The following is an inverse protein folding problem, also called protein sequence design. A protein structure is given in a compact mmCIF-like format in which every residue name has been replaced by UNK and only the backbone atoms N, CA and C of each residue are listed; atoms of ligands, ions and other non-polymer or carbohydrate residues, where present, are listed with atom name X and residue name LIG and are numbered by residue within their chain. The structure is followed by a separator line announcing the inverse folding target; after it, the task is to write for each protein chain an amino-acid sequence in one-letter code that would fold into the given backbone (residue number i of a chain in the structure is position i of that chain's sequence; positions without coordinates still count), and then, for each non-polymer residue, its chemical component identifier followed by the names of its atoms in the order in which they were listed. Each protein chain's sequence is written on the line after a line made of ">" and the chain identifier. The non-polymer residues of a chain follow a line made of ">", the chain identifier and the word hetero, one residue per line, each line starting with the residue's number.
data_IF_366077703954
#
_entry.id   IF_366077703954
#
_cell.length_a   1.000
_cell.length_b   1.000
_cell.length_c   1.000
_cell.angle_alpha   90.00
_cell.angle_beta   90.00
_cell.angle_gamma   90.00
#
_symmetry.space_group_name_H-M   'P 1'
#
loop_
_entity.id
_entity.type
_entity.pdbx_description
1 polymer ?
#
# COMPACT_ATOMS: atom_id res chain seq x y z
N UNK A 1 -4.33 -7.11 -31.06
CA UNK A 1 -4.76 -7.64 -30.00
C UNK A 1 -3.61 -6.40 -29.18
N UNK A 2 -4.12 -5.47 -28.64
CA UNK A 2 -3.49 -3.99 -27.63
C UNK A 2 -3.07 -4.83 -26.13
N UNK A 3 -2.13 -5.34 -26.06
CA UNK A 3 -1.64 -5.43 -25.07
C UNK A 3 -0.58 -4.39 -24.45
N UNK A 4 -0.79 -3.40 -23.71
CA UNK A 4 -0.01 -2.72 -23.62
C UNK A 4 1.95 -2.87 -22.69
N UNK A 5 2.66 -2.98 -23.24
CA UNK A 5 3.98 -3.68 -22.74
C UNK A 5 4.09 -3.28 -21.10
N UNK A 6 5.16 -4.40 -20.53
CA UNK A 6 5.66 -3.60 -19.14
C UNK A 6 6.11 -2.34 -19.36
N UNK A 7 7.25 -2.04 -20.29
CA UNK A 7 7.94 -0.86 -20.75
C UNK A 7 7.09 -0.21 -20.85
N UNK A 8 5.62 0.23 -21.11
CA UNK A 8 4.56 0.94 -21.57
C UNK A 8 3.95 1.63 -20.36
N UNK A 9 3.23 0.62 -19.32
CA UNK A 9 2.84 0.62 -18.22
C UNK A 9 4.10 0.86 -17.72
N UNK A 10 5.09 0.96 -17.33
CA UNK A 10 6.10 1.69 -16.50
C UNK A 10 6.75 2.92 -16.61
N UNK A 11 6.48 3.72 -17.99
CA UNK A 11 7.12 4.68 -18.52
C UNK A 11 5.55 5.85 -17.91
N UNK A 12 4.56 5.01 -18.21
CA UNK A 12 3.25 5.98 -17.60
C UNK A 12 3.24 5.93 -16.51
N UNK A 13 3.79 5.54 -15.42
CA UNK A 13 3.42 4.72 -14.21
C UNK A 13 4.55 5.92 -13.29
N UNK A 14 5.42 5.88 -14.04
CA UNK A 14 6.79 7.08 -13.82
C UNK A 14 6.17 8.21 -13.96
N UNK A 15 5.70 8.27 -15.27
CA UNK A 15 5.18 10.09 -15.35
C UNK A 15 4.04 10.60 -14.90
N UNK A 16 3.42 9.40 -14.13
CA UNK A 16 2.58 9.63 -12.57
C UNK A 16 2.85 9.70 -11.65
N UNK A 17 4.32 9.75 -11.05
CA UNK A 17 4.51 9.64 -10.23
C UNK A 17 5.11 8.37 -8.97
N UNK A 18 4.97 7.00 -9.81
CA UNK A 18 5.16 5.87 -8.98
C UNK A 18 6.54 5.65 -8.93
N UNK A 19 7.41 5.39 -8.05
CA UNK A 19 8.22 5.02 -7.88
C UNK A 19 8.57 3.29 -8.57
N UNK A 20 8.38 3.15 -9.74
CA UNK A 20 8.01 1.51 -9.92
C UNK A 20 9.72 1.18 -10.70
N UNK A 21 9.65 -0.01 -11.29
CA UNK A 21 10.55 -0.59 -12.79
C UNK A 21 10.17 -1.60 -13.04
N UNK A 22 10.42 -2.19 -14.30
CA UNK A 22 9.87 -3.18 -15.07
C UNK A 22 9.96 -4.27 -14.47
N UNK A 23 10.47 -4.59 -13.28
CA UNK A 23 9.99 -5.89 -12.96
C UNK A 23 9.15 -6.20 -11.85
N UNK A 24 8.26 -4.80 -10.95
CA UNK A 24 7.64 -4.33 -10.29
C UNK A 24 6.50 -4.70 -11.28
N UNK A 25 6.56 -3.62 -12.34
CA UNK A 25 5.35 -3.65 -13.11
C UNK A 25 4.95 -4.88 -13.70
N UNK A 26 6.31 -5.82 -13.91
CA UNK A 26 5.96 -6.96 -14.70
C UNK A 26 5.17 -8.10 -13.49
N UNK A 27 5.93 -8.30 -12.40
CA UNK A 27 4.94 -9.10 -10.86
C UNK A 27 3.87 -8.17 -10.97
N UNK A 28 3.05 -7.24 -10.95
CA UNK A 28 1.69 -6.48 -10.80
C UNK A 28 1.29 -7.45 -12.19
N UNK A 29 1.55 -7.10 -13.00
CA UNK A 29 0.99 -7.74 -14.74
C UNK A 29 0.60 -9.41 -14.46
N UNK A 30 1.39 -10.18 -13.95
CA UNK A 30 1.13 -11.25 -13.51
C UNK A 30 0.45 -12.17 -12.45
N UNK A 31 0.46 -10.53 -11.44
CA UNK A 31 -0.72 -10.57 -10.79
C UNK A 31 -2.06 -10.70 -10.89
N UNK A 32 -1.98 -9.47 -11.52
CA UNK A 32 -3.43 -9.18 -12.19
C UNK A 32 -3.85 -9.67 -13.43
N UNK A 33 -4.19 -10.70 -13.58
CA UNK A 33 -4.67 -11.70 -14.56
C UNK A 33 -5.86 -11.04 -15.10
N UNK A 34 -6.32 -9.89 -14.87
CA UNK A 34 -7.40 -9.35 -15.29
C UNK A 34 -7.37 -8.40 -16.25
N UNK A 35 -5.69 -7.95 -17.06
CA UNK A 35 -5.69 -6.79 -17.68
C UNK A 35 -6.52 -6.47 -18.43
N UNK A 36 -7.53 -5.71 -18.78
CA UNK A 36 -8.76 -5.23 -19.74
C UNK A 36 -8.44 -4.94 -20.53
N UNK A 37 -9.02 -5.52 -22.02
CA UNK A 37 -8.24 -5.33 -23.58
C UNK A 37 -8.93 -3.88 -24.17
N UNK A 38 -8.26 -3.35 -23.29
CA UNK A 38 -7.88 -1.97 -23.40
C UNK A 38 -6.79 -1.36 -24.47
N UNK A 39 -7.33 -0.23 -24.73
CA UNK A 39 -6.22 0.24 -25.70
C UNK A 39 -4.87 1.27 -25.18
N UNK A 40 -3.89 0.48 -24.95
CA UNK A 40 -3.56 1.28 -23.37
C UNK A 40 -3.45 1.55 -21.92
N UNK A 41 -2.64 1.80 -21.42
CA UNK A 41 -2.22 1.85 -19.90
C UNK A 41 -2.97 3.24 -19.70
N UNK A 42 -3.95 3.08 -18.87
CA UNK A 42 -5.28 4.47 -18.16
C UNK A 42 -4.67 4.23 -16.83
N UNK A 43 -5.38 5.42 -16.24
CA UNK A 43 -5.39 5.93 -15.02
C UNK A 43 -6.11 4.48 -13.89
N UNK A 44 -7.13 3.80 -14.90
CA UNK A 44 -7.68 2.84 -13.64
C UNK A 44 -6.58 2.18 -13.61
N UNK A 45 -5.45 1.34 -14.59
CA UNK A 45 -4.36 0.71 -14.51
C UNK A 45 -3.22 1.07 -13.33
N UNK A 46 -2.96 2.61 -13.61
CA UNK A 46 -2.25 2.87 -12.32
C UNK A 46 -2.71 3.01 -11.07
N UNK A 47 -3.81 3.16 -10.56
CA UNK A 47 -4.58 3.26 -9.14
C UNK A 47 -5.11 1.81 -8.96
N UNK A 48 -5.09 0.55 -9.79
CA UNK A 48 -4.59 -0.54 -9.52
C UNK A 48 -3.50 -0.91 -9.22
N UNK A 49 -2.33 -0.72 -10.04
CA UNK A 49 -0.60 -0.69 -9.64
C UNK A 49 -0.56 -0.58 -7.81
N UNK A 50 -1.42 0.81 -8.24
CA UNK A 50 -0.63 1.26 -6.60
C UNK A 50 -1.23 0.93 -5.33
N UNK A 51 -2.66 0.19 -5.71
CA UNK A 51 -3.41 -0.56 -4.68
C UNK A 51 -2.33 -1.86 -4.03
N UNK A 52 -2.46 -2.47 -5.46
CA UNK A 52 -1.32 -3.63 -5.41
C UNK A 52 0.05 -3.27 -4.42
N UNK A 53 0.68 -2.79 -5.42
CA UNK A 53 2.11 -2.32 -4.87
C UNK A 53 1.84 -1.75 -2.55
N UNK A 54 1.26 -1.14 -3.08
CA UNK A 54 0.61 -0.62 -1.64
C UNK A 54 -0.13 -1.59 -0.23
N UNK A 55 -0.64 -2.73 -0.73
CA UNK A 55 -0.88 -3.92 -0.18
C UNK A 55 0.45 -4.86 0.11
N UNK A 56 1.41 -4.64 -0.55
CA UNK A 56 2.56 -5.87 -0.35
C UNK A 56 3.12 -5.63 0.50
N UNK A 57 3.31 -6.83 1.66
CA UNK A 57 3.50 -7.24 2.64
C UNK A 57 2.57 -6.87 4.07
N UNK A 58 1.70 -6.59 3.60
CA UNK A 58 0.44 -6.21 4.53
C UNK A 58 -0.15 -7.07 4.55
N UNK A 59 -1.42 -6.91 6.02
CA UNK A 59 -2.83 -8.38 5.88
C UNK A 59 -3.40 -8.46 4.50
N UNK A 60 -3.58 -7.24 3.81
CA UNK A 60 -4.33 -7.07 2.54
C UNK A 60 -3.28 -7.17 1.03
N UNK A 61 -2.30 -7.95 1.33
CA UNK A 61 -1.96 -8.70 0.32
C UNK A 61 -2.74 -9.89 -0.30
N UNK A 62 -2.84 -10.02 -1.64
CA UNK A 62 -3.21 -10.54 -2.39
C UNK A 62 -2.60 -11.76 -2.77
N UNK A 63 -3.40 -13.14 -2.49
CA UNK A 63 -2.86 -14.46 -2.39
C UNK A 63 -2.52 -15.06 -1.19
N UNK A 64 -2.04 -14.55 0.11
CA UNK A 64 -1.80 -14.64 1.53
C UNK A 64 -3.07 -15.99 1.87
N UNK A 65 -2.67 -16.75 2.59
CA UNK A 65 -3.23 -17.74 3.28
C UNK A 65 -3.96 -17.06 4.36
N UNK A 66 -5.05 -17.18 4.96
CA UNK A 66 -5.70 -16.71 6.33
C UNK A 66 -4.79 -16.67 7.63
N UNK A 67 -4.22 -17.48 7.62
CA UNK A 67 -3.04 -17.92 8.76
C UNK A 67 -2.03 -16.69 8.97
N UNK A 68 -1.31 -16.76 7.49
CA UNK A 68 -0.64 -15.41 7.44
C UNK A 68 -1.25 -13.99 7.29
N UNK A 69 -1.99 -13.71 6.66
CA UNK A 69 -3.52 -12.87 7.45
C UNK A 69 -3.41 -12.49 8.50
N UNK A 70 -3.75 -13.55 9.28
CA UNK A 70 -4.07 -13.29 10.78
C UNK A 70 -3.18 -12.83 11.49
N UNK A 71 -1.81 -13.43 11.37
CA UNK A 71 -0.32 -13.15 11.53
C UNK A 71 -0.30 -12.08 11.55
N UNK A 72 -0.07 -11.26 10.19
CA UNK A 72 0.30 -9.77 10.06
C UNK A 72 -0.89 -8.56 10.47
N UNK A 73 -2.10 -8.68 10.85
CA UNK A 73 -3.55 -7.95 11.40
C UNK A 73 -2.70 -8.79 13.27
N UNK A 74 -1.91 -9.08 13.44
CA UNK A 74 -1.91 -9.15 15.06
C UNK A 74 -0.47 -8.40 15.36
N UNK A 75 0.70 -8.71 14.43
CA UNK A 75 2.00 -7.45 14.14
C UNK A 75 1.39 -6.19 14.09
N UNK A 76 0.39 -6.00 13.38
CA UNK A 76 -0.45 -4.21 13.20
C UNK A 76 -0.77 -3.93 14.14
N UNK A 77 -1.80 -4.39 15.34
CA UNK A 77 -2.62 -4.45 16.08
C UNK A 77 -1.56 -3.96 17.48
N UNK A 78 -0.17 -4.32 17.70
CA UNK A 78 0.41 -4.32 18.59
C UNK A 78 1.50 -3.59 18.14
N UNK A 79 1.14 -2.97 16.90
CA UNK A 79 2.09 -1.62 16.61
C UNK A 79 1.34 -0.64 16.58
N UNK A 80 0.24 -0.73 16.39
CA UNK A 80 -0.88 0.35 16.87
C UNK A 80 -1.33 0.56 17.95
N UNK A 81 -1.00 -0.79 18.99
CA UNK A 81 -1.25 -0.74 20.41
C UNK A 81 -0.16 0.18 21.09
N UNK A 82 0.99 0.10 20.38
CA UNK A 82 2.55 0.69 20.81
C UNK A 82 2.50 2.56 20.44
N UNK A 83 1.60 2.45 19.20
CA UNK A 83 1.56 4.18 18.85
C UNK A 83 0.99 4.62 19.85
N UNK A 84 -0.33 3.91 20.16
CA UNK A 84 -1.18 4.83 21.24
C UNK A 84 -1.03 5.11 22.27
N UNK A 85 -0.33 4.39 23.00
CA UNK A 85 1.22 4.39 24.32
C UNK A 85 1.87 5.60 24.42
N UNK A 86 2.39 5.53 23.33
CA UNK A 86 3.65 6.76 22.39
C UNK A 86 2.75 7.92 22.50
N UNK A 87 1.60 8.21 21.70
CA UNK A 87 1.07 9.27 21.57
C UNK A 87 0.52 9.92 22.45
N UNK A 88 -0.38 8.64 23.16
CA UNK A 88 -0.97 9.22 24.97
C UNK A 88 -0.05 10.10 25.73
N UNK A 89 1.18 9.42 25.97
CA UNK A 89 2.15 10.16 26.93
C UNK A 89 2.79 11.47 26.07
N UNK A 90 2.86 11.61 24.82
CA UNK A 90 3.05 13.10 24.43
C UNK A 90 2.30 13.72 24.35
N UNK A 91 1.44 13.32 24.38
CA UNK A 91 -0.18 13.96 24.46
C UNK A 91 -0.47 14.69 26.37
N UNK A 92 -0.02 13.74 26.92
CA UNK A 92 -0.10 14.19 28.43
C UNK A 92 1.35 15.34 28.91
N UNK A 93 2.45 14.96 28.26
CA UNK A 93 3.52 15.77 28.37
C UNK A 93 3.61 17.24 27.54
N UNK A 94 2.21 17.43 26.91
CA UNK A 94 2.13 18.77 26.11
C UNK A 94 0.70 19.15 26.79
N UNK A 95 0.18 18.64 27.31
CA UNK A 95 -0.76 18.75 27.92
C UNK A 95 -0.48 20.04 29.62
N UNK A 96 0.78 19.15 30.45
CA UNK A 96 1.50 19.91 31.04
C UNK A 96 1.99 21.26 31.53
N UNK A 97 3.01 21.01 29.87
CA UNK A 97 3.61 22.32 29.63
C UNK A 97 2.46 23.41 29.02
N UNK A 98 0.96 22.63 28.62
CA UNK A 98 -0.10 24.07 28.53
C UNK A 98 -0.33 24.21 29.84
N UNK A 99 -0.25 23.90 30.89
CA UNK A 99 -1.01 24.19 31.96
C UNK A 99 -2.18 23.11 31.83
N UNK A 100 -2.96 22.54 30.94
CA UNK A 100 -3.94 22.15 31.03
C UNK A 100 -4.10 20.57 31.79
N UNK A 101 -4.36 20.47 32.87
CA UNK A 101 -4.23 19.24 33.69
C UNK A 101 -5.54 18.53 33.46
N UNK A 102 -5.58 17.46 33.25
CA UNK A 102 -7.15 17.00 32.83
C UNK A 102 -6.99 16.42 34.45
N UNK A 103 -7.87 16.80 35.06
CA UNK A 103 -8.87 17.02 36.50
C UNK A 103 -9.79 15.25 36.44
#
# INVERSE_FOLDING_TARGET
>A
MSRFTVREATKFFRSSGADCNETLVQEWMNDTKTMNISYGVTKSDFISFDMWNSARGTAYENGISDKERIARLLVEINDLKTEILTLTKEKEGLEDQLGIMSS
#
